data_IF_844680571682
#
_entry.id   IF_844680571682
#
_cell.length_a   1.000
_cell.length_b   1.000
_cell.length_c   1.000
_cell.angle_alpha   90.00
_cell.angle_beta   90.00
_cell.angle_gamma   90.00
#
_symmetry.space_group_name_H-M   'P 1'
#
loop_
_entity.id
_entity.type
_entity.pdbx_description
1 polymer ?
#
# COMPACT_ATOMS: atom_id res chain seq x y z
N UNK A 1 8.02 -12.53 12.62
CA UNK A 1 8.34 -11.18 11.63
C UNK A 1 7.66 -9.93 12.13
N UNK A 2 8.14 -8.39 12.36
CA UNK A 2 7.25 -7.62 12.01
C UNK A 2 5.91 -7.44 11.04
N UNK A 3 5.08 -7.09 12.05
CA UNK A 3 3.51 -6.67 11.72
C UNK A 3 3.87 -5.78 10.24
N UNK A 4 4.47 -5.02 9.86
CA UNK A 4 4.97 -3.72 8.75
C UNK A 4 5.61 -4.86 8.05
N UNK A 5 6.36 -5.69 8.11
CA UNK A 5 6.82 -6.33 6.83
C UNK A 5 6.08 -7.52 6.22
N UNK A 6 5.05 -8.34 7.16
CA UNK A 6 4.33 -8.95 6.74
C UNK A 6 3.06 -8.06 6.09
N UNK A 7 2.63 -7.12 6.26
CA UNK A 7 1.62 -6.68 5.60
C UNK A 7 2.10 -5.98 4.19
N UNK A 8 3.46 -5.43 4.33
CA UNK A 8 3.63 -5.16 3.08
C UNK A 8 4.34 -5.78 1.96
N UNK A 9 4.62 -7.16 2.67
CA UNK A 9 5.25 -8.01 1.60
C UNK A 9 3.81 -8.64 0.95
N UNK A 10 2.81 -8.55 1.46
CA UNK A 10 1.60 -9.44 1.00
C UNK A 10 0.85 -8.53 -0.04
N UNK A 11 0.79 -6.76 0.29
CA UNK A 11 0.82 -5.79 -1.00
C UNK A 11 1.98 -5.73 -2.14
N UNK A 12 3.30 -5.64 -1.69
CA UNK A 12 3.64 -6.18 -2.77
C UNK A 12 3.76 -7.01 -3.83
N UNK A 13 3.05 -8.26 -3.34
CA UNK A 13 2.80 -9.55 -4.03
C UNK A 13 1.53 -9.54 -4.96
N UNK A 14 0.43 -8.55 -4.28
CA UNK A 14 -0.62 -7.98 -5.27
C UNK A 14 -0.39 -7.45 -5.87
N UNK A 15 0.17 -6.57 -5.62
CA UNK A 15 0.84 -5.82 -6.89
C UNK A 15 1.51 -6.08 -7.60
N UNK A 16 2.47 -6.84 -7.95
CA UNK A 16 3.10 -7.48 -8.62
C UNK A 16 2.49 -8.17 -9.69
N UNK A 17 1.07 -8.91 -8.80
CA UNK A 17 0.36 -9.95 -9.84
C UNK A 17 -0.87 -8.83 -10.30
N UNK A 18 -0.87 -8.02 -9.99
CA UNK A 18 -1.83 -6.93 -10.78
C UNK A 18 -1.28 -6.45 -12.24
N UNK A 19 -0.05 -5.89 -11.78
CA UNK A 19 1.48 -5.66 -12.63
C UNK A 19 0.91 -6.98 -14.22
N UNK A 20 1.39 -7.99 -13.50
CA UNK A 20 1.63 -9.04 -15.02
C UNK A 20 0.71 -9.78 -15.17
N UNK A 21 -0.51 -9.36 -14.65
CA UNK A 21 -2.14 -9.56 -15.56
C UNK A 21 -2.37 -8.20 -16.31
N UNK A 22 -1.94 -6.89 -16.24
CA UNK A 22 -2.08 -5.73 -16.61
C UNK A 22 -0.64 -5.78 -18.42
N UNK A 23 -0.01 -6.66 -18.00
CA UNK A 23 1.34 -6.91 -19.09
C UNK A 23 0.77 -7.14 -20.25
N UNK A 24 0.31 -8.90 -19.78
CA UNK A 24 -0.57 -9.69 -20.21
C UNK A 24 -1.77 -8.93 -21.18
N UNK A 25 -2.55 -8.49 -20.76
CA UNK A 25 -3.88 -7.68 -21.07
C UNK A 25 -3.26 -6.60 -22.02
N UNK A 26 -2.36 -5.74 -21.81
CA UNK A 26 -1.33 -4.95 -22.90
C UNK A 26 -1.14 -5.83 -24.20
N UNK A 27 -0.23 -6.80 -24.21
CA UNK A 27 -0.19 -7.59 -25.30
C UNK A 27 -1.25 -8.02 -25.76
N UNK A 28 -2.37 -9.16 -25.31
CA UNK A 28 -3.45 -9.25 -25.95
C UNK A 28 -3.93 -8.63 -26.71
N UNK A 29 -4.11 -7.39 -25.93
CA UNK A 29 -5.37 -5.74 -26.85
C UNK A 29 -4.28 -5.38 -27.84
N UNK A 30 -3.02 -5.49 -27.91
CA UNK A 30 -1.90 -4.77 -28.92
C UNK A 30 -1.95 -5.96 -29.84
N UNK A 31 -2.13 -6.83 -29.53
CA UNK A 31 -1.98 -8.41 -31.28
C UNK A 31 -3.58 -8.05 -31.18
N UNK A 32 -4.44 -8.14 -30.78
CA UNK A 32 -6.14 -8.36 -31.18
C UNK A 32 -6.04 -6.58 -32.46
N UNK A 33 -5.33 -5.68 -32.00
CA UNK A 33 -5.49 -4.25 -32.46
C UNK A 33 -4.72 -4.29 -34.17
N UNK A 34 -3.05 -5.20 -33.85
CA UNK A 34 -2.72 -5.29 -35.24
C UNK A 34 -3.63 -6.22 -36.05
N UNK A 35 -4.67 -7.14 -35.66
CA UNK A 35 -5.25 -8.19 -36.58
C UNK A 35 -6.43 -7.64 -37.06
N UNK A 36 -7.17 -6.95 -36.05
CA UNK A 36 -7.90 -5.79 -36.45
C UNK A 36 -7.62 -4.94 -37.86
N UNK A 37 -6.52 -4.03 -37.39
CA UNK A 37 -5.79 -3.14 -38.42
C UNK A 37 -5.70 -4.04 -40.29
N UNK A 38 -5.39 -5.14 -39.71
CA UNK A 38 -4.52 -5.72 -41.24
C UNK A 38 -6.43 -6.53 -41.63
N UNK A 39 -6.88 -6.96 -40.91
CA UNK A 39 -8.85 -6.94 -41.70
C UNK A 39 -9.16 -5.91 -42.22
N UNK A 40 -9.53 -4.60 -41.96
CA UNK A 40 -9.78 -3.49 -42.38
C UNK A 40 -9.31 -2.83 -43.05
N UNK A 41 -7.87 -3.19 -43.40
CA UNK A 41 -7.04 -3.14 -44.69
C UNK A 41 -7.61 -4.00 -45.82
N UNK A 42 -7.97 -5.13 -45.33
CA UNK A 42 -8.17 -6.19 -46.91
C UNK A 42 -10.30 -5.94 -46.81
N UNK A 43 -10.37 -5.33 -46.77
CA UNK A 43 -12.02 -4.78 -46.85
C UNK A 43 -12.70 -3.77 -47.39
N UNK A 44 -12.09 -3.76 -48.69
CA UNK A 44 -12.98 -2.62 -49.34
C UNK A 44 -14.26 -2.13 -49.69
N UNK A 45 -15.09 -2.78 -48.96
CA UNK A 45 -16.30 -2.24 -48.92
C UNK A 45 -16.79 -1.20 -47.55
N UNK A 46 -15.95 -1.07 -46.83
CA UNK A 46 -15.76 -0.36 -45.32
C UNK A 46 -15.60 0.85 -46.44
N UNK A 47 -16.17 1.91 -45.68
CA UNK A 47 -15.98 3.18 -45.86
C UNK A 47 -14.79 4.05 -45.31
N UNK A 48 -13.71 4.74 -45.52
CA UNK A 48 -12.24 5.46 -43.86
C UNK A 48 -12.80 5.57 -43.43
N UNK A 49 -14.27 6.77 -43.10
CA UNK A 49 -14.31 6.99 -42.20
C UNK A 49 -14.83 6.15 -40.54
N UNK A 50 -15.31 5.00 -40.92
CA UNK A 50 -15.92 3.93 -40.43
C UNK A 50 -14.60 2.95 -39.87
N UNK A 51 -13.43 2.93 -40.81
CA UNK A 51 -12.72 2.46 -40.06
C UNK A 51 -11.92 3.39 -39.54
N UNK A 52 -11.81 4.60 -39.31
CA UNK A 52 -11.34 5.45 -38.66
C UNK A 52 -11.93 5.34 -37.21
N UNK A 53 -13.53 5.01 -36.50
CA UNK A 53 -13.92 4.94 -36.06
C UNK A 53 -13.50 3.53 -35.33
N UNK A 54 -13.41 2.90 -35.50
CA UNK A 54 -12.41 1.38 -35.14
C UNK A 54 -11.19 1.30 -34.48
N UNK A 55 -10.53 2.49 -35.26
CA UNK A 55 -8.87 2.84 -34.57
C UNK A 55 -9.17 3.74 -33.36
N UNK A 56 -10.16 4.60 -33.37
CA UNK A 56 -10.13 5.56 -32.35
C UNK A 56 -10.65 4.61 -30.84
N UNK A 57 -11.56 3.49 -31.31
CA UNK A 57 -12.30 2.73 -30.11
C UNK A 57 -11.35 2.41 -29.52
N UNK A 58 -9.79 1.23 -29.70
CA UNK A 58 -8.90 0.72 -30.13
C UNK A 58 -7.78 1.64 -28.77
N UNK A 59 -8.05 2.80 -29.37
CA UNK A 59 -7.54 3.52 -28.66
C UNK A 59 -7.89 4.39 -27.78
N UNK A 60 -9.09 4.54 -27.47
CA UNK A 60 -10.15 4.94 -25.88
C UNK A 60 -9.80 3.50 -24.96
N UNK A 61 -10.22 2.22 -25.41
CA UNK A 61 -9.57 0.99 -24.64
C UNK A 61 -8.51 1.14 -23.65
N UNK A 62 -7.48 1.29 -24.64
CA UNK A 62 -5.79 1.81 -24.73
C UNK A 62 -5.59 2.50 -23.26
N UNK A 63 -6.28 3.85 -23.53
CA UNK A 63 -6.66 5.17 -22.37
C UNK A 63 -7.02 4.46 -21.06
N UNK A 64 -8.39 3.93 -21.57
CA UNK A 64 -8.90 3.32 -20.41
C UNK A 64 -8.33 2.14 -19.34
N UNK A 65 -7.58 1.50 -20.19
CA UNK A 65 -6.69 0.42 -19.38
C UNK A 65 -5.56 1.25 -18.61
N UNK A 66 -4.96 2.24 -19.32
CA UNK A 66 -3.88 2.77 -18.41
C UNK A 66 -4.29 3.85 -17.75
N UNK A 67 -5.29 4.38 -17.95
CA UNK A 67 -5.86 5.05 -16.80
C UNK A 67 -6.52 4.48 -15.19
N UNK A 68 -7.12 3.25 -15.48
CA UNK A 68 -7.46 2.18 -14.54
C UNK A 68 -5.70 1.75 -13.72
N UNK A 69 -4.63 1.36 -14.67
CA UNK A 69 -3.51 0.55 -13.94
C UNK A 69 -3.13 1.91 -13.48
N UNK A 70 -3.13 3.06 -13.64
CA UNK A 70 -2.50 4.06 -12.40
C UNK A 70 -3.32 4.91 -11.65
N UNK A 71 -4.42 4.65 -11.51
CA UNK A 71 -5.70 4.83 -10.13
C UNK A 71 -5.15 3.52 -9.26
N UNK A 72 -5.02 2.00 -9.98
CA UNK A 72 -4.40 0.73 -9.00
C UNK A 72 -3.00 1.71 -8.31
N UNK A 73 -2.25 1.93 -9.43
CA UNK A 73 -0.98 2.20 -8.54
C UNK A 73 -1.36 3.24 -7.64
N UNK A 74 -1.79 4.24 -7.67
CA UNK A 74 -2.17 5.56 -6.26
C UNK A 74 -2.99 5.07 -5.43
N UNK A 75 -3.54 3.87 -5.44
CA UNK A 75 -4.28 3.17 -4.98
C UNK A 75 -3.31 2.45 -3.87
N UNK A 76 -2.29 1.40 -4.14
CA UNK A 76 -1.32 0.89 -3.66
C UNK A 76 -0.58 1.75 -2.98
N UNK A 77 0.28 2.98 -3.57
CA UNK A 77 0.73 3.58 -2.83
C UNK A 77 0.63 4.54 -1.62
N UNK A 78 -1.11 5.29 -2.19
CA UNK A 78 -1.93 5.50 -0.79
C UNK A 78 -1.95 4.68 0.51
N UNK A 79 -2.38 3.59 0.51
CA UNK A 79 -2.70 2.37 1.29
C UNK A 79 -1.17 2.11 1.70
N UNK A 80 0.00 1.61 1.21
CA UNK A 80 1.10 1.54 1.82
C UNK A 80 1.59 2.77 2.68
N UNK A 81 1.21 4.23 2.71
CA UNK A 81 1.76 5.33 3.14
C UNK A 81 0.58 5.54 4.62
N UNK A 82 -0.65 4.64 4.49
CA UNK A 82 -1.34 5.00 5.45
C UNK A 82 -1.31 3.91 6.13
N UNK A 83 -0.53 2.31 5.75
CA UNK A 83 -0.40 1.54 6.66
C UNK A 83 1.15 1.51 7.44
N UNK A 84 2.03 2.20 6.77
CA UNK A 84 2.95 2.33 7.95
C UNK A 84 3.02 3.36 8.77
N UNK A 85 2.07 4.66 8.13
CA UNK A 85 1.73 5.63 9.12
C UNK A 85 1.25 5.00 10.58
N UNK A 86 0.17 4.39 10.22
CA UNK A 86 -0.64 3.60 11.59
C UNK A 86 0.07 2.63 12.25
N UNK A 87 1.11 1.87 11.33
CA UNK A 87 1.57 1.05 12.38
C UNK A 87 2.69 1.48 13.27
N UNK A 88 3.65 2.70 12.71
CA UNK A 88 4.48 3.87 13.63
C UNK A 88 3.39 4.15 14.69
N UNK A 89 2.24 4.66 14.34
CA UNK A 89 1.40 5.83 15.26
C UNK A 89 1.22 4.51 16.62
N UNK A 90 1.18 3.31 16.44
CA UNK A 90 0.83 2.51 17.03
C UNK A 90 2.13 1.79 17.73
N UNK A 91 3.23 1.87 17.53
CA UNK A 91 4.41 1.74 18.03
C UNK A 91 5.07 2.66 19.24
N UNK A 92 4.32 3.98 18.64
CA UNK A 92 4.61 4.79 19.39
C UNK A 92 3.87 4.96 20.54
N UNK A 93 2.69 4.69 20.65
CA UNK A 93 1.95 4.84 21.40
C UNK A 93 1.91 3.31 22.29
N UNK A 94 2.41 2.55 22.14
CA UNK A 94 2.83 1.04 22.95
C UNK A 94 4.33 2.10 23.85
N UNK A 95 4.95 2.66 23.13
CA UNK A 95 6.30 2.69 23.46
C UNK A 95 6.22 3.65 24.81
N UNK A 96 5.60 4.57 24.82
CA UNK A 96 4.82 5.53 25.84
C UNK A 96 3.80 5.09 26.81
N UNK A 97 3.33 4.12 26.69
CA UNK A 97 2.85 3.28 27.52
C UNK A 97 3.73 2.44 28.51
N UNK A 98 4.57 2.23 28.03
CA UNK A 98 5.85 1.07 28.47
C UNK A 98 6.24 1.85 29.60
N UNK A 99 6.97 2.99 28.80
CA UNK A 99 7.91 4.07 29.70
C UNK A 99 7.76 4.68 30.38
N UNK A 100 6.03 5.51 30.35
CA UNK A 100 5.20 5.54 31.59
C UNK A 100 4.64 4.81 32.88
N UNK A 101 4.54 3.22 32.43
CA UNK A 101 4.99 2.60 33.37
C UNK A 101 5.98 2.12 34.15
N UNK A 102 7.37 2.47 33.67
CA UNK A 102 8.30 2.07 34.15
C UNK A 102 8.72 3.66 34.96
N UNK A 103 8.52 4.67 34.57
CA UNK A 103 8.69 5.81 35.36
C UNK A 103 8.10 5.95 36.75
N UNK A 104 6.38 5.74 36.64
CA UNK A 104 5.50 5.47 38.03
C UNK A 104 6.31 3.91 39.03
N UNK A 105 6.75 3.10 38.06
CA UNK A 105 7.17 2.13 38.98
C UNK A 105 8.76 2.33 39.91
N UNK A 106 9.56 3.31 38.88
CA UNK A 106 10.52 3.70 39.51
C UNK A 106 10.08 4.80 40.92
N UNK A 107 9.40 5.75 40.34
CA UNK A 107 8.67 6.42 41.29
C UNK A 107 8.42 5.69 42.65
N UNK A 108 7.48 4.95 42.62
CA UNK A 108 7.74 4.72 43.68
C UNK A 108 7.96 3.13 44.35
N UNK A 109 8.98 3.14 44.02
CA UNK A 109 9.80 2.01 44.28
C UNK A 109 11.21 2.73 44.86
N UNK A 110 11.23 4.03 44.63
CA UNK A 110 12.41 5.34 45.67
C UNK A 110 11.52 6.11 46.70
N UNK A 111 9.64 6.33 46.65
CA UNK A 111 9.45 6.34 47.49
C UNK A 111 9.34 4.98 48.68
N UNK A 112 9.32 4.32 48.41
CA UNK A 112 9.30 3.22 49.43
C UNK A 112 10.63 3.35 50.19
N UNK A 113 11.57 3.04 49.60
CA UNK A 113 13.04 2.93 49.94
C UNK A 113 13.10 4.40 50.84
N UNK A 114 12.62 5.23 50.57
CA UNK A 114 12.69 6.73 51.23
C UNK A 114 12.44 6.57 52.52
N UNK A 115 10.56 6.07 52.55
CA UNK A 115 10.29 5.97 53.95
C UNK A 115 10.83 4.76 54.78
N UNK A 116 11.08 3.63 54.42
CA UNK A 116 11.90 2.65 55.11
C UNK A 116 13.44 3.08 55.69
N UNK A 117 14.16 4.01 55.23
CA UNK A 117 15.00 4.63 55.81
C UNK A 117 14.28 5.53 56.77
N UNK A 118 13.88 6.36 56.74
CA UNK A 118 12.94 6.98 57.67
C UNK A 118 12.40 6.42 58.75
N UNK A 119 11.82 5.26 58.41
CA UNK A 119 11.26 4.46 60.05
C UNK A 119 11.88 3.72 60.26
N UNK A 120 13.50 3.32 59.85
CA UNK A 120 14.45 2.75 60.26
C UNK A 120 15.74 4.18 61.45
N UNK A 121 15.79 4.92 61.10
CA UNK A 121 15.81 5.92 61.51
C UNK A 121 15.52 6.85 62.71
N UNK A 122 14.27 6.37 62.62
CA UNK A 122 12.74 6.86 63.81
C UNK A 122 13.01 5.98 65.16
N UNK A 123 13.29 4.63 64.64
CA UNK A 123 13.33 3.59 65.70
C UNK A 123 14.83 3.48 66.84
N UNK A 124 16.09 3.72 66.04
CA UNK A 124 17.17 3.93 66.70
C UNK A 124 17.39 5.03 67.31
N UNK A 125 16.55 6.07 67.53
CA UNK A 125 16.49 7.48 68.81
C UNK A 125 15.24 7.21 69.66
#
# INVERSE_FOLDING_TARGET
>A
MDQKTMVKQAFDFQKSAFDNVYRSMVTIQDQAEKSVSFFLDRVPWMPEESKQLILEWGNMYKKGRDDLKRAVDDGYDKMESYLVSTVEATERAAQQAQQTTRRSAQQASRAASESRKAAEKSSEK
#
